data_IF_323034031965
#
_entry.id   IF_323034031965
#
_cell.length_a   1.000
_cell.length_b   1.000
_cell.length_c   1.000
_cell.angle_alpha   90.00
_cell.angle_beta   90.00
_cell.angle_gamma   90.00
#
_symmetry.space_group_name_H-M   'P 1'
#
loop_
_entity.id
_entity.type
_entity.pdbx_description
1 polymer ?
#
# COMPACT_ATOMS: atom_id res chain seq x y z
N UNK A 1 -24.30 -27.12 -30.23
CA UNK A 1 -23.10 -27.56 -30.02
C UNK A 1 -22.51 -26.30 -28.97
N UNK A 2 -21.89 -27.05 -27.51
CA UNK A 2 -21.50 -26.91 -26.22
C UNK A 2 -20.05 -26.81 -26.59
N UNK A 3 -19.35 -25.89 -26.45
CA UNK A 3 -17.79 -25.86 -26.64
C UNK A 3 -17.76 -25.84 -24.65
N UNK A 4 -16.78 -27.21 -24.84
CA UNK A 4 -16.07 -27.48 -23.75
C UNK A 4 -14.66 -26.42 -23.38
N UNK A 5 -15.16 -26.02 -22.31
CA UNK A 5 -13.92 -25.16 -22.31
C UNK A 5 -12.83 -26.20 -21.41
N UNK A 6 -11.76 -26.55 -22.21
CA UNK A 6 -10.79 -27.59 -21.17
C UNK A 6 -9.96 -26.57 -20.32
N UNK A 7 -10.22 -26.54 -19.04
CA UNK A 7 -9.11 -26.03 -18.36
C UNK A 7 -8.09 -27.47 -18.12
N UNK A 8 -7.08 -26.79 -18.69
CA UNK A 8 -5.56 -27.43 -18.93
C UNK A 8 -5.33 -27.29 -17.25
N UNK A 9 -4.96 -28.17 -16.02
CA UNK A 9 -4.65 -27.90 -15.14
C UNK A 9 -3.28 -27.17 -15.01
N UNK A 10 -2.91 -26.12 -14.61
CA UNK A 10 -1.94 -25.59 -14.67
C UNK A 10 -1.07 -26.55 -13.61
N UNK A 11 -0.09 -26.78 -14.23
CA UNK A 11 1.21 -27.59 -12.68
C UNK A 11 1.26 -27.06 -12.28
N UNK A 12 1.31 -27.28 -10.61
CA UNK A 12 1.91 -26.23 -9.31
C UNK A 12 3.77 -26.09 -9.73
N UNK A 13 3.80 -24.66 -9.42
CA UNK A 13 5.58 -24.82 -10.12
C UNK A 13 6.29 -25.85 -9.08
N UNK A 14 7.41 -26.22 -9.54
CA UNK A 14 8.38 -26.51 -8.71
C UNK A 14 8.97 -25.74 -7.88
N UNK A 15 8.92 -26.10 -6.51
CA UNK A 15 9.74 -25.39 -5.20
C UNK A 15 11.12 -24.76 -5.55
N UNK A 16 11.43 -23.59 -5.20
CA UNK A 16 12.17 -23.08 -5.13
C UNK A 16 13.36 -22.90 -4.09
N UNK A 17 14.54 -23.13 -3.91
CA UNK A 17 15.34 -22.76 -2.62
C UNK A 17 15.14 -21.20 -2.83
N UNK A 18 14.95 -20.80 -1.58
CA UNK A 18 15.02 -19.66 -1.15
C UNK A 18 15.48 -19.05 0.37
N UNK A 19 16.10 -18.24 0.85
CA UNK A 19 16.45 -17.45 1.81
C UNK A 19 15.48 -16.92 2.17
N UNK A 20 14.86 -16.31 3.41
CA UNK A 20 14.35 -14.93 4.11
C UNK A 20 15.32 -14.15 4.89
N UNK A 21 15.72 -13.13 4.63
CA UNK A 21 16.69 -12.17 5.29
C UNK A 21 16.14 -10.94 6.12
N UNK A 22 16.40 -11.12 6.95
CA UNK A 22 15.42 -9.66 7.81
C UNK A 22 16.53 -8.63 7.25
N UNK A 23 15.49 -7.56 7.46
CA UNK A 23 16.75 -5.98 6.78
C UNK A 23 16.67 -5.48 8.64
N UNK A 24 17.74 -4.65 8.33
CA UNK A 24 18.18 -4.21 9.81
C UNK A 24 16.83 -3.08 9.90
N UNK A 25 16.30 -2.65 11.37
CA UNK A 25 15.32 -1.49 11.81
C UNK A 25 14.05 -2.39 11.81
N UNK A 26 12.98 -1.83 12.02
CA UNK A 26 11.49 -2.32 12.32
C UNK A 26 10.97 -2.92 11.31
N UNK A 27 11.01 -3.29 10.28
CA UNK A 27 10.40 -3.18 9.25
C UNK A 27 11.16 -4.01 7.85
N UNK A 28 11.09 -5.17 7.18
CA UNK A 28 11.83 -5.37 6.12
C UNK A 28 12.44 -6.52 6.28
N UNK A 29 11.97 -7.56 5.29
CA UNK A 29 12.93 -8.58 4.94
C UNK A 29 13.03 -9.23 3.07
N UNK A 30 14.25 -9.60 2.91
CA UNK A 30 14.77 -9.71 1.74
C UNK A 30 14.46 -11.16 1.22
N UNK A 31 13.89 -11.50 0.13
CA UNK A 31 13.57 -12.65 -0.24
C UNK A 31 14.89 -13.58 -1.62
N UNK A 32 15.59 -14.04 -0.86
CA UNK A 32 16.89 -13.85 -1.39
C UNK A 32 16.74 -15.81 -2.04
N UNK A 33 16.93 -15.50 -4.05
CA UNK A 33 17.26 -16.84 -4.62
C UNK A 33 15.81 -16.98 -5.16
N UNK A 34 15.14 -16.40 -4.86
CA UNK A 34 13.47 -16.71 -5.46
C UNK A 34 13.37 -16.33 -6.85
N UNK A 35 12.79 -17.03 -7.81
CA UNK A 35 12.43 -16.46 -9.25
C UNK A 35 11.26 -16.58 -9.33
N UNK A 36 10.38 -15.33 -9.40
CA UNK A 36 8.70 -15.23 -9.42
C UNK A 36 8.23 -15.28 -10.96
N UNK A 37 9.40 -15.29 -11.96
CA UNK A 37 8.74 -15.55 -13.05
C UNK A 37 8.74 -16.87 -13.24
N UNK A 38 9.29 -17.90 -12.57
CA UNK A 38 9.22 -19.37 -12.81
C UNK A 38 7.67 -20.12 -11.97
N UNK A 39 6.71 -18.98 -11.58
CA UNK A 39 6.03 -19.19 -10.62
C UNK A 39 6.42 -19.68 -9.12
N UNK A 40 5.37 -19.42 -8.14
CA UNK A 40 5.80 -20.19 -6.89
C UNK A 40 4.43 -21.06 -6.36
N UNK A 41 4.80 -21.92 -6.05
CA UNK A 41 4.01 -23.25 -5.42
C UNK A 41 3.48 -22.70 -4.10
N UNK A 42 2.48 -23.41 -3.77
CA UNK A 42 1.57 -23.50 -2.58
C UNK A 42 2.22 -22.96 -1.11
N UNK A 43 3.43 -24.08 -1.27
CA UNK A 43 4.76 -24.17 -0.21
C UNK A 43 5.28 -23.10 0.11
N UNK A 44 5.99 -22.37 -0.96
CA UNK A 44 6.90 -21.49 -1.13
C UNK A 44 6.27 -20.34 -0.75
N UNK A 45 5.21 -19.79 -1.59
CA UNK A 45 3.92 -18.75 -1.15
C UNK A 45 3.60 -18.69 0.49
N UNK A 46 3.59 -19.52 1.28
CA UNK A 46 3.08 -19.54 2.20
C UNK A 46 3.99 -18.79 3.44
N UNK A 47 5.14 -19.04 2.64
CA UNK A 47 6.60 -19.32 3.31
C UNK A 47 6.78 -17.08 3.08
N UNK A 48 6.32 -17.14 2.19
CA UNK A 48 6.75 -15.44 1.99
C UNK A 48 5.54 -14.58 1.98
N UNK A 49 4.38 -15.77 2.42
CA UNK A 49 3.09 -14.87 2.55
C UNK A 49 3.39 -14.56 4.49
N UNK A 50 3.75 -15.76 5.20
CA UNK A 50 4.30 -15.26 6.24
C UNK A 50 5.50 -14.18 7.20
N UNK A 51 6.48 -14.34 6.21
CA UNK A 51 7.60 -13.58 5.86
C UNK A 51 6.74 -12.37 5.80
N UNK A 52 5.66 -11.63 5.03
CA UNK A 52 5.37 -10.55 4.86
C UNK A 52 4.57 -9.79 6.14
N UNK A 53 3.68 -11.22 6.76
CA UNK A 53 3.02 -10.81 8.37
C UNK A 53 4.07 -10.43 9.01
N UNK A 54 5.71 -10.94 9.14
CA UNK A 54 6.16 -10.75 10.47
C UNK A 54 7.19 -10.09 10.06
N UNK A 55 7.26 -9.64 9.08
CA UNK A 55 7.97 -8.75 8.89
C UNK A 55 7.59 -6.47 7.75
N UNK A 56 6.48 -7.15 7.61
CA UNK A 56 5.40 -5.88 6.89
C UNK A 56 5.60 -5.53 5.51
N UNK A 57 7.02 -5.69 4.82
CA UNK A 57 7.60 -5.56 3.89
C UNK A 57 8.51 -6.67 3.75
N UNK A 58 8.67 -7.07 2.24
CA UNK A 58 9.18 -7.83 1.36
C UNK A 58 9.61 -7.61 0.36
N UNK A 59 11.07 -8.37 -0.01
CA UNK A 59 12.02 -7.46 -1.06
C UNK A 59 12.31 -8.60 -1.72
N UNK A 60 12.30 -8.60 -3.43
CA UNK A 60 12.64 -9.60 -4.03
C UNK A 60 13.47 -8.96 -5.12
N UNK A 61 14.89 -9.15 -4.98
CA UNK A 61 15.66 -8.24 -5.95
C UNK A 61 15.62 -9.08 -7.29
N UNK A 62 16.57 -8.27 -8.53
CA UNK A 62 16.80 -8.87 -9.58
C UNK A 62 15.10 -9.13 -10.29
N UNK A 63 14.03 -9.17 -10.19
CA UNK A 63 13.27 -9.91 -10.94
C UNK A 63 12.88 -9.20 -12.01
N UNK A 64 12.62 -10.50 -13.34
CA UNK A 64 12.52 -9.91 -14.29
C UNK A 64 10.81 -10.10 -14.71
N UNK A 65 9.87 -10.34 -14.62
CA UNK A 65 8.84 -10.60 -14.77
C UNK A 65 7.39 -9.55 -15.73
N UNK A 66 6.85 -10.38 -16.51
CA UNK A 66 5.98 -9.98 -16.98
C UNK A 66 4.36 -9.14 -16.41
N UNK A 67 3.74 -8.06 -16.56
CA UNK A 67 2.56 -7.76 -16.23
C UNK A 67 1.94 -8.95 -15.81
N UNK A 68 1.51 -9.92 -16.64
CA UNK A 68 0.87 -10.92 -16.21
C UNK A 68 1.30 -11.77 -15.07
N UNK A 69 2.44 -11.98 -15.08
CA UNK A 69 3.53 -12.67 -14.13
C UNK A 69 2.85 -12.13 -12.73
N UNK A 70 3.15 -10.62 -12.69
CA UNK A 70 2.93 -9.77 -11.16
C UNK A 70 1.60 -10.09 -11.25
N UNK A 71 0.66 -9.70 -12.16
CA UNK A 71 -0.79 -9.88 -11.12
C UNK A 71 -1.01 -11.62 -10.80
N UNK A 72 -0.32 -12.16 -11.57
CA UNK A 72 -1.23 -13.63 -11.10
C UNK A 72 -0.48 -13.95 -9.97
N UNK A 73 1.24 -13.43 -9.38
CA UNK A 73 1.63 -13.46 -8.13
C UNK A 73 0.96 -12.65 -7.09
N UNK A 74 0.18 -11.71 -7.73
CA UNK A 74 -0.50 -10.38 -6.52
C UNK A 74 -1.50 -11.44 -6.27
N UNK A 75 -2.57 -11.64 -7.17
CA UNK A 75 -3.70 -12.59 -6.64
C UNK A 75 -3.53 -13.57 -6.19
N UNK A 76 -2.35 -13.97 -5.87
CA UNK A 76 -2.33 -14.98 -4.42
C UNK A 76 -2.42 -14.42 -2.71
N UNK A 77 -2.76 -12.75 -2.85
CA UNK A 77 -2.67 -12.69 -1.50
C UNK A 77 -4.56 -12.32 -1.18
N UNK A 78 -4.62 -11.67 -2.52
CA UNK A 78 -6.17 -11.82 -2.87
C UNK A 78 -6.92 -11.22 -3.81
N UNK A 79 -8.12 -10.52 -4.02
CA UNK A 79 -8.60 -9.36 -5.16
C UNK A 79 -7.88 -8.82 -5.15
N UNK A 80 -7.83 -8.37 -6.37
CA UNK A 80 -6.77 -6.99 -6.87
C UNK A 80 -8.04 -5.74 -6.88
N UNK A 81 -7.50 -4.83 -6.57
CA UNK A 81 -8.08 -3.67 -6.70
C UNK A 81 -7.79 -2.70 -7.72
N UNK A 82 -8.61 -1.97 -8.56
CA UNK A 82 -8.50 -1.04 -9.90
C UNK A 82 -8.46 0.24 -9.75
N UNK A 83 -7.36 1.06 -9.41
CA UNK A 83 -7.14 2.32 -9.18
C UNK A 83 -8.05 3.28 -9.76
N UNK A 84 -9.03 4.51 -9.65
CA UNK A 84 -9.89 5.53 -9.45
C UNK A 84 -9.56 6.40 -11.06
N UNK A 85 -7.94 6.56 -10.80
CA UNK A 85 -7.54 7.21 -12.11
C UNK A 85 -7.00 6.13 -13.20
N UNK A 86 -8.31 5.41 -14.16
CA UNK A 86 -8.01 4.98 -14.41
C UNK A 86 -6.95 5.54 -15.94
N UNK A 87 -6.80 6.25 -16.43
CA UNK A 87 -5.12 6.64 -17.11
C UNK A 87 -4.53 6.73 -17.08
N UNK A 88 -4.07 6.36 -15.93
CA UNK A 88 -2.97 5.75 -15.48
C UNK A 88 -2.73 4.26 -15.25
N UNK A 89 -3.24 3.33 -15.60
CA UNK A 89 -3.45 2.30 -15.51
C UNK A 89 -2.85 1.41 -16.96
N UNK A 90 -1.98 0.32 -16.64
CA UNK A 90 -1.58 -0.42 -17.45
C UNK A 90 -1.82 -0.25 -18.85
N UNK A 91 -1.67 -0.60 -19.93
CA UNK A 91 -2.57 -0.57 -21.15
C UNK A 91 -2.69 -2.45 -21.43
N UNK A 92 -4.35 -2.68 -21.28
CA UNK A 92 -4.53 -4.23 -21.30
C UNK A 92 -4.42 -4.38 -20.22
N UNK A 93 -3.86 -4.17 -19.17
CA UNK A 93 -3.54 -4.50 -17.48
C UNK A 93 -4.08 -3.68 -16.56
N UNK A 94 -5.47 -3.78 -16.61
CA UNK A 94 -6.14 -2.31 -15.24
C UNK A 94 -5.62 -2.83 -14.08
N UNK A 95 -5.24 -3.69 -13.34
CA UNK A 95 -4.91 -4.20 -12.18
C UNK A 95 -3.31 -3.34 -11.77
N UNK A 96 -2.85 -2.68 -12.89
CA UNK A 96 -1.79 -2.09 -12.40
C UNK A 96 -1.86 -0.89 -12.59
N UNK A 97 -1.30 0.14 -11.71
CA UNK A 97 -0.78 1.43 -11.86
C UNK A 97 0.19 2.12 -12.25
N UNK A 98 0.64 2.86 -13.43
CA UNK A 98 1.77 3.35 -13.15
C UNK A 98 2.03 4.46 -12.22
N UNK A 99 3.18 4.43 -11.98
CA UNK A 99 3.96 5.31 -10.90
C UNK A 99 5.09 5.84 -11.55
N UNK A 100 4.91 7.05 -11.73
CA UNK A 100 6.15 7.78 -12.54
C UNK A 100 5.98 8.98 -13.05
N UNK A 101 7.36 9.92 -12.65
CA UNK A 101 7.42 11.17 -12.83
C UNK A 101 8.02 11.40 -14.54
N UNK A 102 7.63 10.25 -15.51
CA UNK A 102 8.26 10.70 -16.52
C UNK A 102 7.05 11.05 -17.67
N UNK A 103 7.27 11.62 -18.18
CA UNK A 103 6.59 12.99 -19.49
C UNK A 103 6.91 12.30 -20.68
N UNK A 104 6.08 12.12 -21.61
CA UNK A 104 6.03 11.65 -22.66
C UNK A 104 4.96 12.40 -23.84
N UNK A 105 5.81 13.30 -24.45
CA UNK A 105 4.74 14.25 -26.02
C UNK A 105 4.13 14.73 -24.98
N UNK A 106 4.68 15.67 -23.73
CA UNK A 106 4.12 16.57 -22.95
C UNK A 106 2.99 15.95 -21.71
N UNK A 107 3.02 14.73 -21.88
CA UNK A 107 1.96 14.27 -20.64
C UNK A 107 2.49 13.21 -19.93
N UNK A 108 2.44 13.18 -18.62
CA UNK A 108 2.75 12.33 -17.73
C UNK A 108 1.73 10.73 -17.99
N UNK A 109 2.94 9.84 -17.88
CA UNK A 109 2.52 8.70 -18.63
C UNK A 109 1.99 7.91 -17.25
N UNK A 110 2.47 8.40 -15.86
CA UNK A 110 2.26 7.78 -14.40
C UNK A 110 1.68 8.81 -13.54
N UNK A 111 1.31 8.45 -12.33
CA UNK A 111 1.08 9.16 -10.99
C UNK A 111 2.62 9.47 -10.30
N UNK A 112 2.80 10.59 -10.79
CA UNK A 112 4.12 11.45 -10.18
C UNK A 112 4.13 12.04 -9.35
N UNK A 113 3.09 12.35 -8.23
CA UNK A 113 3.06 12.62 -6.55
C UNK A 113 2.79 11.59 -5.95
N UNK A 114 2.96 10.30 -6.34
CA UNK A 114 2.30 9.02 -5.64
C UNK A 114 3.27 8.90 -4.57
N UNK A 115 3.10 9.40 -3.48
CA UNK A 115 3.96 8.73 -1.75
C UNK A 115 4.51 10.10 -1.24
N UNK A 116 4.02 10.81 -1.93
CA UNK A 116 4.65 12.32 -1.38
C UNK A 116 4.25 12.64 0.29
N UNK A 117 3.34 12.32 0.68
CA UNK A 117 3.05 12.14 2.03
C UNK A 117 2.61 10.62 2.68
N UNK A 118 3.15 10.47 4.00
CA UNK A 118 2.92 9.46 4.50
C UNK A 118 1.75 8.81 4.51
N UNK A 119 1.10 7.53 4.39
CA UNK A 119 0.06 6.75 4.02
C UNK A 119 -0.02 5.53 4.14
N UNK A 120 -1.37 4.94 4.05
CA UNK A 120 -1.57 3.62 4.69
C UNK A 120 -2.54 3.71 2.74
N UNK A 121 -2.27 2.62 2.02
CA UNK A 121 -3.03 2.59 0.36
C UNK A 121 -4.38 2.07 0.81
N UNK A 122 -5.15 2.79 0.15
CA UNK A 122 -6.28 2.60 0.16
C UNK A 122 -7.22 2.86 1.81
N UNK A 123 -6.32 3.45 2.41
CA UNK A 123 -7.55 3.44 3.43
C UNK A 123 -8.57 4.41 3.51
N UNK A 124 -8.56 5.49 2.55
CA UNK A 124 -10.06 5.82 2.05
C UNK A 124 -11.16 4.76 1.40
N UNK A 125 -10.72 3.76 1.56
CA UNK A 125 -12.04 2.52 1.35
C UNK A 125 -12.23 1.92 2.65
N UNK A 126 -13.55 1.22 2.72
CA UNK A 126 -14.15 0.42 3.59
C UNK A 126 -13.44 -0.65 4.09
N UNK A 127 -12.85 -1.11 2.88
CA UNK A 127 -11.79 -2.37 2.82
C UNK A 127 -10.49 -1.80 2.71
N UNK A 128 -9.67 -1.19 3.01
CA UNK A 128 -8.24 -0.95 2.82
C UNK A 128 -7.44 -1.64 2.17
N UNK A 129 -6.65 -1.54 1.32
CA UNK A 129 -5.49 -2.17 1.17
C UNK A 129 -5.02 -3.29 2.27
N UNK A 130 -4.88 -4.69 1.48
CA UNK A 130 -4.11 -5.87 2.27
C UNK A 130 -2.17 -5.44 2.13
N UNK A 131 -2.19 -5.32 1.00
CA UNK A 131 -1.05 -4.53 0.79
C UNK A 131 -1.05 -4.02 -0.95
N UNK A 132 0.48 -3.94 -0.93
CA UNK A 132 0.94 -3.40 -2.24
C UNK A 132 2.18 -3.74 -3.32
N UNK A 133 2.24 -4.21 -4.37
CA UNK A 133 3.27 -5.00 -4.95
C UNK A 133 4.06 -3.90 -6.01
N UNK A 134 5.40 -3.04 -5.91
CA UNK A 134 5.53 -2.73 -6.45
C UNK A 134 6.65 -3.20 -7.17
N UNK A 135 6.88 -3.05 -9.15
CA UNK A 135 7.81 -3.62 -9.30
C UNK A 135 8.63 -2.35 -10.32
N UNK A 136 9.83 -2.03 -9.59
CA UNK A 136 10.36 -0.93 -10.46
C UNK A 136 11.05 -1.31 -11.90
N UNK A 137 10.76 -0.57 -12.46
CA UNK A 137 11.33 -0.72 -14.15
C UNK A 137 12.29 0.56 -14.32
N UNK A 138 12.07 1.45 -13.86
CA UNK A 138 12.76 2.76 -13.68
C UNK A 138 13.61 2.94 -12.81
N UNK A 139 14.55 3.64 -11.97
CA UNK A 139 15.25 4.05 -10.79
C UNK A 139 16.15 5.04 -11.26
N UNK A 140 16.17 6.23 -10.27
CA UNK A 140 17.18 7.03 -10.55
C UNK A 140 18.56 6.18 -9.84
N UNK A 141 19.83 7.34 -10.20
CA UNK A 141 21.03 6.75 -9.69
C UNK A 141 21.34 7.01 -7.89
N UNK A 142 20.59 8.01 -7.98
CA UNK A 142 20.28 8.78 -5.98
C UNK A 142 19.00 9.26 -6.20
N UNK A 143 18.36 8.72 -4.83
CA UNK A 143 17.31 9.16 -4.03
C UNK A 143 16.12 8.23 -4.89
N UNK A 144 14.88 8.54 -4.35
CA UNK A 144 13.56 8.02 -4.89
C UNK A 144 13.42 7.02 -3.77
N UNK A 145 13.78 6.70 -2.40
CA UNK A 145 13.58 5.80 -1.71
C UNK A 145 12.29 5.67 -1.21
N UNK A 146 11.66 4.70 -0.69
CA UNK A 146 10.23 4.09 -0.23
C UNK A 146 10.58 4.24 1.14
N UNK A 147 10.22 4.50 1.94
CA UNK A 147 10.19 5.08 3.59
C UNK A 147 9.11 4.16 4.09
N UNK A 148 9.29 3.13 5.04
CA UNK A 148 7.89 2.27 5.53
C UNK A 148 8.29 2.81 7.31
N UNK A 149 7.10 3.02 7.48
CA UNK A 149 7.38 2.68 9.25
C UNK A 149 5.88 1.51 9.87
N UNK A 150 6.59 0.82 10.87
CA UNK A 150 5.69 0.07 11.69
C UNK A 150 5.00 0.81 12.59
N UNK A 151 3.84 0.72 11.71
CA UNK A 151 2.16 0.71 13.07
C UNK A 151 1.59 0.26 14.21
N UNK A 152 2.46 -0.84 14.23
CA UNK A 152 2.27 -2.28 14.89
C UNK A 152 3.20 -1.83 16.34
N UNK A 153 4.48 -1.25 16.27
CA UNK A 153 5.41 -0.79 16.73
C UNK A 153 5.11 0.67 17.39
N UNK A 154 5.03 1.78 16.49
CA UNK A 154 4.00 2.93 16.52
C UNK A 154 2.85 2.88 17.71
N UNK A 155 1.70 1.73 17.24
CA UNK A 155 0.92 1.59 18.73
C UNK A 155 1.37 1.27 19.71
N UNK A 156 2.62 -0.04 20.11
CA UNK A 156 2.88 -0.45 21.00
C UNK A 156 3.67 0.26 21.99
N UNK A 157 4.29 1.16 21.40
CA UNK A 157 5.11 2.27 22.37
C UNK A 157 4.68 3.97 21.97
N UNK A 158 2.85 3.99 21.89
CA UNK A 158 2.54 4.83 21.80
C UNK A 158 2.13 5.44 23.33
N UNK A 159 2.67 6.26 23.81
CA UNK A 159 2.71 7.43 25.00
C UNK A 159 0.92 7.09 25.49
N UNK A 160 1.04 6.32 26.99
CA UNK A 160 0.35 6.56 27.46
C UNK A 160 -1.07 7.52 27.63
N UNK A 161 -0.70 8.37 27.53
CA UNK A 161 -1.89 10.30 27.66
C UNK A 161 -2.59 9.80 25.84
N UNK A 162 -1.39 9.28 25.26
CA UNK A 162 -2.27 9.70 23.71
C UNK A 162 -2.75 7.99 23.41
N UNK A 163 -2.59 7.16 24.01
CA UNK A 163 -3.30 5.65 24.22
C UNK A 163 -4.66 5.98 24.67
N UNK A 164 -4.84 6.13 25.86
CA UNK A 164 -5.96 6.95 26.55
C UNK A 164 -6.75 7.79 25.47
N UNK A 165 -6.26 8.46 24.62
CA UNK A 165 -6.76 10.17 23.93
C UNK A 165 -7.63 9.34 22.25
N UNK A 166 -7.02 8.54 22.44
CA UNK A 166 -7.16 7.61 21.09
C UNK A 166 -8.08 6.35 20.88
N UNK A 167 -8.24 5.78 22.31
CA UNK A 167 -9.25 4.58 22.78
C UNK A 167 -10.42 4.71 22.38
N UNK A 168 -10.97 3.26 21.91
CA UNK A 168 -12.15 3.31 21.20
C UNK A 168 -12.65 4.79 20.02
N UNK A 169 -11.69 5.38 19.77
CA UNK A 169 -12.19 6.52 18.61
C UNK A 169 -11.74 5.96 16.88
N UNK A 170 -11.95 7.07 16.54
CA UNK A 170 -12.50 6.93 15.05
C UNK A 170 -12.09 7.78 14.09
N UNK A 171 -11.30 7.67 13.16
CA UNK A 171 -10.78 9.00 12.51
C UNK A 171 -11.42 8.54 10.78
N UNK A 172 -11.81 9.82 10.30
CA UNK A 172 -12.55 9.72 8.70
C UNK A 172 -10.80 9.86 7.95
N UNK A 173 -11.00 9.46 6.90
CA UNK A 173 -9.86 9.10 5.89
C UNK A 173 -10.90 9.64 4.25
N UNK A 174 -10.03 10.13 3.56
CA UNK A 174 -10.28 10.61 2.35
C UNK A 174 -9.18 10.66 1.28
N UNK A 175 -9.58 10.63 0.24
CA UNK A 175 -8.68 10.74 -0.81
C UNK A 175 -8.30 11.97 -1.21
N UNK A 176 -9.16 12.65 -1.37
CA UNK A 176 -8.95 14.15 -1.67
C UNK A 176 -8.53 15.18 -0.58
N UNK A 177 -7.95 14.67 0.65
CA UNK A 177 -7.98 15.33 2.15
C UNK A 177 -6.71 16.37 1.33
N UNK A 178 -5.33 15.90 0.75
CA UNK A 178 -4.26 16.53 -0.17
C UNK A 178 -4.69 17.16 -1.03
N UNK A 179 -5.67 16.85 -2.08
CA UNK A 179 -5.80 17.50 -3.45
C UNK A 179 -5.22 18.95 -3.33
N UNK A 180 -5.47 19.89 -2.80
CA UNK A 180 -5.33 21.13 -2.65
C UNK A 180 -3.73 21.20 -2.23
N UNK A 181 -2.80 20.61 -1.89
CA UNK A 181 -1.88 20.96 -1.82
C UNK A 181 -0.67 20.15 -2.34
N UNK A 182 -1.51 19.63 -3.36
CA UNK A 182 -0.85 18.73 -4.38
C UNK A 182 -0.67 19.49 -5.53
N UNK A 183 -1.55 20.84 -6.02
CA UNK A 183 -1.12 21.57 -6.74
C UNK A 183 -0.05 22.53 -6.73
N UNK A 184 1.10 21.94 -7.48
CA UNK A 184 2.16 22.70 -7.96
C UNK A 184 2.20 23.04 -9.63
N UNK A 185 3.07 24.05 -9.94
CA UNK A 185 3.93 23.76 -10.83
C UNK A 185 4.22 22.19 -11.59
N UNK A 186 3.77 21.26 -12.54
CA UNK A 186 3.95 20.42 -12.95
C UNK A 186 3.40 18.63 -12.24
N UNK A 187 1.98 19.48 -10.96
CA UNK A 187 0.79 18.11 -10.51
C UNK A 187 -0.13 17.70 -11.97
N UNK A 188 0.63 16.64 -11.73
CA UNK A 188 -0.15 15.76 -12.84
C UNK A 188 -1.37 14.98 -12.35
N UNK A 189 -2.45 15.37 -11.33
CA UNK A 189 -3.49 14.79 -10.99
C UNK A 189 -4.20 15.88 -11.95
N UNK A 190 -5.35 14.50 -12.27
CA UNK A 190 -6.30 15.22 -13.09
C UNK A 190 -7.68 15.64 -12.18
N UNK A 191 -8.70 16.66 -12.48
CA UNK A 191 -9.97 16.79 -11.31
C UNK A 191 -10.23 15.52 -11.75
N UNK A 192 -11.30 15.05 -10.47
CA UNK A 192 -11.92 14.14 -10.37
C UNK A 192 -13.41 13.87 -11.10
N UNK A 193 -13.92 13.25 -11.61
CA UNK A 193 -15.50 12.86 -11.79
C UNK A 193 -16.11 12.95 -10.95
N UNK A 194 -17.54 13.12 -11.22
CA UNK A 194 -18.81 13.23 -9.89
C UNK A 194 -18.23 11.64 -9.93
N UNK A 195 -18.69 10.47 -10.69
CA UNK A 195 -18.05 9.35 -10.79
C UNK A 195 -17.40 8.72 -9.83
N UNK A 196 -16.06 9.42 -10.08
CA UNK A 196 -14.92 8.71 -9.41
C UNK A 196 -15.02 9.52 -8.11
N UNK A 197 -15.45 11.24 -8.08
CA UNK A 197 -15.59 11.17 -6.45
C UNK A 197 -16.63 9.97 -5.59
N UNK A 198 -17.87 9.74 -5.79
CA UNK A 198 -18.37 9.08 -5.22
C UNK A 198 -18.15 7.86 -5.18
N UNK A 199 -16.69 6.91 -6.05
CA UNK A 199 -15.81 5.77 -5.33
C UNK A 199 -15.05 5.96 -4.45
N UNK A 200 -14.81 7.07 -4.08
CA UNK A 200 -13.97 7.99 -2.94
C UNK A 200 -14.44 8.72 -2.25
N UNK A 201 -15.40 8.83 -1.78
CA UNK A 201 -16.54 8.99 -0.38
C UNK A 201 -15.52 8.81 0.61
N UNK A 202 -15.53 9.82 1.45
CA UNK A 202 -14.94 9.55 2.64
C UNK A 202 -15.32 8.33 3.48
N UNK A 203 -14.66 7.80 3.76
CA UNK A 203 -15.11 6.71 5.13
C UNK A 203 -14.06 6.96 6.64
N UNK A 204 -14.81 6.26 7.63
CA UNK A 204 -14.20 6.03 8.72
C UNK A 204 -13.65 4.67 9.60
N UNK A 205 -12.28 5.01 10.25
CA UNK A 205 -12.36 3.55 10.61
C UNK A 205 -11.57 3.74 12.19
N UNK A 206 -11.40 2.75 12.82
CA UNK A 206 -11.41 2.82 13.83
C UNK A 206 -9.72 3.67 14.04
N UNK A 207 -9.15 4.38 15.44
CA UNK A 207 -7.83 4.89 14.49
C UNK A 207 -6.68 3.39 15.19
N UNK A 208 -7.20 2.56 16.18
CA UNK A 208 -6.29 1.51 16.52
C UNK A 208 -7.40 0.46 16.00
N UNK A 209 -6.55 -0.35 14.80
CA UNK A 209 -6.54 -1.88 14.52
C UNK A 209 -6.25 -2.84 14.66
N UNK A 210 -6.78 -3.62 14.89
CA UNK A 210 -6.73 -5.18 15.10
C UNK A 210 -5.92 -6.15 13.12
N UNK A 211 -5.22 -6.02 12.91
CA UNK A 211 -4.98 -7.12 12.23
C UNK A 211 -5.90 -7.96 11.89
N UNK A 212 -6.18 -8.16 10.56
CA UNK A 212 -6.61 -9.73 10.87
C UNK A 212 -6.39 -10.91 10.54
N UNK A 213 -5.03 -11.59 10.21
CA UNK A 213 -4.29 -12.47 10.38
C UNK A 213 -3.47 -12.78 11.84
N UNK A 214 -2.94 -11.46 12.00
CA UNK A 214 -1.75 -11.56 12.91
C UNK A 214 -2.48 -11.24 14.29
N UNK A 215 -3.79 -10.77 14.65
CA UNK A 215 -4.36 -10.21 15.76
C UNK A 215 -3.56 -9.08 16.13
N UNK A 216 -2.69 -8.62 15.70
CA UNK A 216 -1.96 -7.38 16.27
C UNK A 216 -2.65 -6.01 15.84
N UNK A 217 -2.61 -5.34 16.98
CA UNK A 217 -3.38 -4.01 16.97
C UNK A 217 -2.35 -3.00 16.74
N UNK A 218 -2.76 -2.04 15.18
CA UNK A 218 -1.66 -1.16 14.94
C UNK A 218 -2.58 0.50 14.59
N UNK A 219 -1.57 1.36 14.79
CA UNK A 219 -2.07 3.22 14.69
C UNK A 219 -2.54 2.86 13.31
N UNK A 220 -3.64 3.59 13.00
CA UNK A 220 -4.58 3.34 11.16
C UNK A 220 -4.85 4.86 11.37
N UNK A 221 -3.83 5.67 11.18
CA UNK A 221 -3.91 7.24 10.52
C UNK A 221 -2.77 7.57 9.70
N UNK A 222 -2.78 8.45 9.23
CA UNK A 222 -1.49 8.74 8.23
C UNK A 222 -2.27 9.90 7.81
N UNK A 223 -1.31 11.16 7.74
CA UNK A 223 -1.15 12.51 7.30
C UNK A 223 -1.60 12.34 5.22
N UNK A 224 -1.70 11.55 4.93
CA UNK A 224 -1.76 11.48 3.54
C UNK A 224 -3.09 11.31 3.63
N UNK A 225 -3.98 11.03 4.60
CA UNK A 225 -5.39 10.68 3.48
C UNK A 225 -6.30 10.70 5.12
N UNK A 226 -5.89 10.93 6.11
CA UNK A 226 -6.76 11.15 7.99
C UNK A 226 -6.91 12.55 7.59
N UNK A 227 -8.13 12.81 8.02
CA UNK A 227 -8.98 14.18 7.89
C UNK A 227 -9.16 14.81 9.63
N UNK A 228 -9.70 13.70 9.94
CA UNK A 228 -10.02 14.01 11.28
C UNK A 228 -10.66 13.37 12.85
N UNK A 229 -10.70 13.71 13.48
CA UNK A 229 -11.27 12.50 14.76
C UNK A 229 -12.42 12.75 15.03
N UNK A 230 -13.40 11.59 14.70
CA UNK A 230 -14.70 12.00 15.35
C UNK A 230 -14.84 12.28 16.42
N UNK A 231 -16.06 12.83 16.68
CA UNK A 231 -16.75 13.33 17.59
C UNK A 231 -15.60 14.64 18.58
N UNK A 232 -14.63 15.29 17.83
CA UNK A 232 -13.36 15.95 18.80
C UNK A 232 -14.01 17.05 17.69
N UNK A 233 -13.82 18.23 18.74
CA UNK A 233 -13.42 19.60 18.25
C UNK A 233 -12.31 19.79 16.67
N UNK A 234 -12.57 20.79 16.26
CA UNK A 234 -12.01 21.03 15.01
C UNK A 234 -10.33 20.81 15.39
N UNK A 235 -9.98 21.70 16.39
CA UNK A 235 -8.45 22.21 16.27
C UNK A 235 -7.99 21.34 17.54
N UNK A 236 -8.49 20.43 18.73
CA UNK A 236 -8.58 18.84 19.26
C UNK A 236 -8.57 18.32 18.46
N UNK A 237 -9.07 18.28 17.30
CA UNK A 237 -9.11 16.73 16.45
C UNK A 237 -7.21 17.25 15.75
N UNK A 238 -7.25 18.40 14.90
CA UNK A 238 -6.14 18.27 14.26
C UNK A 238 -4.75 18.05 15.00
N UNK A 239 -4.60 19.04 16.50
CA UNK A 239 -3.97 18.79 17.43
C UNK A 239 -2.95 17.28 17.87
N UNK A 240 -4.39 16.32 18.09
CA UNK A 240 -4.20 15.18 18.54
C UNK A 240 -3.23 14.33 17.21
N UNK A 241 -4.11 14.44 16.11
CA UNK A 241 -3.86 14.14 14.90
C UNK A 241 -2.47 14.32 14.58
N UNK A 242 -1.53 15.92 14.49
CA UNK A 242 -0.59 16.13 14.85
C UNK A 242 0.29 15.35 15.15
N UNK A 243 -0.04 14.94 16.82
CA UNK A 243 1.10 14.09 17.73
C UNK A 243 0.95 13.05 17.18
N UNK A 244 -0.08 12.15 16.59
CA UNK A 244 0.04 10.69 16.23
C UNK A 244 0.84 10.54 14.95
N UNK A 245 0.92 11.24 14.11
CA UNK A 245 1.24 11.88 13.07
C UNK A 245 3.42 11.23 13.25
N UNK A 246 3.40 12.52 14.24
CA UNK A 246 4.86 12.59 14.58
C UNK A 246 5.32 11.58 14.89
N UNK A 247 4.63 11.02 15.98
CA UNK A 247 5.23 9.77 16.66
C UNK A 247 5.02 8.24 15.70
N UNK A 248 3.99 8.31 14.82
CA UNK A 248 4.11 7.33 13.71
C UNK A 248 5.74 7.06 13.35
N UNK A 249 5.84 7.68 12.80
CA UNK A 249 7.50 8.67 12.05
C UNK A 249 8.45 8.44 12.56
N UNK A 250 8.69 8.30 14.01
CA UNK A 250 10.15 8.40 14.67
C UNK A 250 10.56 7.11 14.22
N UNK A 251 12.12 7.66 14.14
CA UNK A 251 13.22 6.59 13.49
C UNK A 251 13.14 5.17 14.07
N UNK A 252 12.81 5.04 15.31
CA UNK A 252 12.45 3.91 15.86
C UNK A 252 11.53 3.03 14.81
N UNK A 253 10.59 3.92 14.21
CA UNK A 253 9.26 2.79 13.82
C UNK A 253 9.43 2.71 12.42
#
# INVERSE_FOLDING_TARGET
LMSATSTVPTANPTAQAFEIRPLPGSVGAEIIGLDLSRGVNDQDFARIHRAHLDHHVVVFRDQRITPEQQIAFSRRFGVLQIHVLKQFLLANHPEILIVSNIIENGQSIGLGDAGKFWHSDLSYKELPSLGSMLHAQELPSEGGDTLFADMHKAWDQLPEHLRKAVDGRHAAHSYTARYSETKFEGNWRPTLTPEQLAQVAEVVHPIVRTHPETGRKALFVSEGFTTRIIGLPEDESRDLLAQLYAHSVLPEN
#
